data_IF_883672760956
#
_entry.id   IF_883672760956
#
_cell.length_a   1.000
_cell.length_b   1.000
_cell.length_c   1.000
_cell.angle_alpha   90.00
_cell.angle_beta   90.00
_cell.angle_gamma   90.00
#
_symmetry.space_group_name_H-M   'P 1'
#
loop_
_entity.id
_entity.type
_entity.pdbx_description
1 polymer ?
#
# COMPACT_ATOMS: atom_id res chain seq x y z
N UNK A 1 -1.81 11.92 17.31
CA UNK A 1 -1.90 13.36 17.27
C UNK A 1 -3.25 13.41 15.78
N UNK A 2 -4.43 14.17 15.67
CA UNK A 2 -5.36 13.94 15.02
C UNK A 2 -5.66 15.34 14.81
N UNK A 3 -5.35 15.06 13.21
CA UNK A 3 -5.88 16.63 12.31
C UNK A 3 -6.73 16.22 11.60
N UNK A 4 -8.12 17.84 11.54
CA UNK A 4 -8.73 17.98 10.47
C UNK A 4 -8.51 18.96 9.59
N UNK A 5 -8.10 19.12 8.00
CA UNK A 5 -7.68 19.53 7.48
C UNK A 5 -8.73 19.54 6.18
N UNK A 6 -9.51 21.30 5.84
CA UNK A 6 -10.20 20.96 4.53
C UNK A 6 -9.52 22.27 3.89
N UNK A 7 -9.25 21.84 2.57
CA UNK A 7 -8.81 22.67 1.22
C UNK A 7 -7.10 22.09 1.15
N UNK A 8 -6.31 22.59 1.56
CA UNK A 8 -4.73 22.60 0.72
C UNK A 8 -3.47 22.77 2.34
N UNK A 9 -3.18 20.96 2.40
CA UNK A 9 -2.44 21.50 3.73
C UNK A 9 -0.89 20.81 3.13
N UNK A 10 0.02 20.63 3.83
CA UNK A 10 1.37 19.69 3.84
C UNK A 10 1.59 19.37 4.98
N UNK A 11 2.48 18.56 5.23
CA UNK A 11 2.71 17.91 6.86
C UNK A 11 3.77 17.13 6.86
N UNK A 12 4.67 17.34 7.43
CA UNK A 12 5.77 16.91 7.85
C UNK A 12 6.61 16.54 8.77
N UNK A 13 6.65 15.27 9.22
CA UNK A 13 6.62 14.62 10.88
C UNK A 13 7.99 13.83 10.77
N UNK A 14 8.69 14.17 12.21
CA UNK A 14 10.09 13.02 12.05
C UNK A 14 10.29 13.10 13.35
N UNK A 15 10.01 11.53 13.29
CA UNK A 15 10.28 11.07 15.37
C UNK A 15 11.10 10.02 15.13
N UNK A 16 12.06 10.62 16.72
CA UNK A 16 12.94 9.46 17.02
C UNK A 16 11.95 8.38 17.80
N UNK A 17 10.72 8.75 18.54
CA UNK A 17 9.60 7.75 19.40
C UNK A 17 9.08 6.94 18.41
N UNK A 18 7.60 6.82 19.17
CA UNK A 18 6.75 6.13 18.39
C UNK A 18 5.81 7.34 18.32
N UNK A 19 5.48 7.48 16.77
CA UNK A 19 4.10 8.59 16.87
C UNK A 19 2.91 7.62 16.54
N UNK A 20 1.67 8.12 16.78
CA UNK A 20 0.52 8.03 16.28
C UNK A 20 -0.03 8.88 16.14
N UNK A 21 -0.93 8.82 14.58
CA UNK A 21 -1.35 9.95 14.17
C UNK A 21 -2.67 9.66 13.19
N UNK A 22 -3.53 10.40 13.45
CA UNK A 22 -5.26 10.34 12.72
C UNK A 22 -5.29 11.50 11.89
N UNK A 23 -5.53 11.65 10.73
CA UNK A 23 -6.25 12.32 9.67
C UNK A 23 -7.03 12.01 9.00
N UNK A 24 -7.88 13.34 8.81
CA UNK A 24 -9.38 13.76 8.28
C UNK A 24 -8.90 15.07 7.13
N UNK A 25 -8.69 14.38 5.86
CA UNK A 25 -8.33 15.33 4.97
C UNK A 25 -9.56 15.69 4.00
N UNK A 26 -9.81 16.87 3.40
CA UNK A 26 -10.60 17.06 2.29
C UNK A 26 -10.08 17.87 1.79
N UNK A 27 -9.79 18.35 0.22
CA UNK A 27 -8.72 18.85 -0.88
C UNK A 27 -7.77 18.24 -1.25
N UNK A 28 -6.85 18.81 -1.10
CA UNK A 28 -5.44 18.63 -1.45
C UNK A 28 -4.58 18.29 -0.48
N UNK A 29 -4.03 16.91 0.03
CA UNK A 29 -2.87 16.87 1.28
C UNK A 29 -2.19 16.62 0.81
N UNK A 30 -0.93 16.71 1.72
CA UNK A 30 0.73 15.96 0.99
C UNK A 30 0.57 15.51 2.61
N UNK A 31 1.58 14.60 2.86
CA UNK A 31 2.12 13.82 4.32
C UNK A 31 3.56 12.95 4.06
N UNK A 32 4.58 13.60 4.95
CA UNK A 32 5.62 13.15 5.00
C UNK A 32 5.90 12.02 6.09
N UNK A 33 6.53 11.22 6.37
CA UNK A 33 6.56 10.37 8.15
C UNK A 33 7.63 10.13 7.74
N UNK A 34 8.57 10.55 8.83
CA UNK A 34 9.88 9.47 9.27
C UNK A 34 10.15 9.23 10.54
N UNK A 35 9.29 7.55 10.99
CA UNK A 35 9.37 6.98 11.87
C UNK A 35 10.70 6.25 12.50
N UNK A 36 11.42 6.44 13.24
CA UNK A 36 12.50 5.64 13.97
C UNK A 36 12.28 3.90 14.22
N UNK A 37 11.32 4.40 15.57
CA UNK A 37 10.47 2.98 16.32
C UNK A 37 9.28 2.21 15.84
N UNK A 38 8.55 3.33 15.69
CA UNK A 38 7.25 2.97 15.37
C UNK A 38 6.24 3.87 14.90
N UNK A 39 5.50 3.34 14.26
CA UNK A 39 4.45 4.67 13.50
C UNK A 39 3.00 3.84 13.31
N UNK A 40 1.95 4.16 14.09
CA UNK A 40 0.48 4.24 13.75
C UNK A 40 -0.14 5.11 12.93
N UNK A 41 -0.79 4.68 11.65
CA UNK A 41 -1.24 5.58 11.33
C UNK A 41 -2.58 5.62 10.60
N UNK A 42 -3.43 6.50 10.87
CA UNK A 42 -5.17 6.27 10.61
C UNK A 42 -5.82 7.62 9.64
N UNK A 43 -5.74 7.17 8.31
CA UNK A 43 -6.38 8.40 7.04
C UNK A 43 -7.04 8.68 6.42
N UNK A 44 -8.16 9.06 6.34
CA UNK A 44 -8.83 9.33 5.78
C UNK A 44 -9.19 10.53 5.03
N UNK A 45 -8.47 10.53 3.51
CA UNK A 45 -8.65 11.23 2.71
C UNK A 45 -9.45 11.81 1.37
N UNK A 46 -10.18 12.56 0.77
CA UNK A 46 -11.35 12.80 -0.09
C UNK A 46 -10.71 13.87 -0.89
N UNK A 47 -10.41 13.76 -2.28
CA UNK A 47 -9.46 14.46 -2.97
C UNK A 47 -8.25 14.30 -3.83
N UNK A 48 -7.16 15.04 -3.39
CA UNK A 48 -5.66 14.85 -3.88
C UNK A 48 -5.10 14.44 -2.77
N UNK A 49 -4.30 13.24 -2.77
CA UNK A 49 -3.36 12.74 -1.51
C UNK A 49 -2.50 12.42 -1.73
N UNK A 50 -1.61 12.70 -1.18
CA UNK A 50 0.16 12.53 -1.60
C UNK A 50 0.83 11.55 0.14
N UNK A 51 1.12 10.75 0.04
CA UNK A 51 1.75 10.54 1.03
C UNK A 51 2.97 9.47 1.24
N UNK A 52 3.88 9.77 1.86
CA UNK A 52 5.35 9.45 1.75
C UNK A 52 5.61 8.84 3.12
N UNK A 53 5.76 7.69 3.30
CA UNK A 53 6.35 6.89 4.72
C UNK A 53 7.33 6.31 5.19
N UNK A 54 8.19 6.61 5.69
CA UNK A 54 9.73 5.68 5.99
C UNK A 54 9.70 5.42 7.54
N UNK A 55 9.18 3.86 7.28
CA UNK A 55 9.38 3.42 9.31
C UNK A 55 10.20 2.53 9.46
N UNK A 56 11.47 2.32 10.68
CA UNK A 56 12.61 1.61 10.23
C UNK A 56 11.90 0.43 11.23
N UNK A 57 11.18 0.25 11.49
CA UNK A 57 10.47 -1.05 13.19
C UNK A 57 9.41 -1.87 12.53
N UNK A 58 8.13 -0.32 12.92
CA UNK A 58 6.89 -0.88 13.41
C UNK A 58 6.37 -0.09 12.32
N UNK A 59 5.46 -0.26 11.51
CA UNK A 59 4.51 0.31 11.23
C UNK A 59 3.07 -0.40 10.46
N UNK A 60 1.67 0.64 11.26
CA UNK A 60 0.71 -0.21 10.91
C UNK A 60 -0.28 1.58 10.36
N UNK A 61 -0.61 1.20 9.37
CA UNK A 61 -1.81 2.14 7.99
C UNK A 61 -2.21 1.47 8.43
N UNK A 62 -3.66 2.46 8.35
CA UNK A 62 -5.20 2.59 7.77
C UNK A 62 -5.26 3.45 6.41
N UNK A 63 -5.51 3.34 5.85
CA UNK A 63 -6.03 4.35 4.63
C UNK A 63 -7.40 3.86 3.75
N UNK A 64 -8.47 5.05 4.12
CA UNK A 64 -9.34 5.44 3.04
C UNK A 64 -9.49 6.61 2.25
N UNK A 65 -9.05 6.36 1.09
CA UNK A 65 -9.17 7.61 0.11
C UNK A 65 -9.72 6.93 -0.76
N UNK A 66 -10.40 8.91 -1.31
CA UNK A 66 -11.41 8.85 -2.74
C UNK A 66 -10.66 10.15 -3.59
N UNK A 67 -10.56 9.76 -4.86
CA UNK A 67 -9.88 10.32 -5.71
C UNK A 67 -8.67 10.24 -6.14
N UNK A 68 -7.68 11.41 -6.09
CA UNK A 68 -6.39 11.09 -6.66
C UNK A 68 -5.74 10.64 -5.24
N UNK A 69 -5.22 9.31 -5.01
CA UNK A 69 -4.34 8.95 -4.07
C UNK A 69 -2.72 8.87 -4.81
N UNK A 70 -1.25 9.29 -4.22
CA UNK A 70 -0.31 8.25 -4.46
C UNK A 70 0.40 8.19 -3.11
N UNK A 71 0.94 7.17 -3.11
CA UNK A 71 1.39 6.61 -1.79
C UNK A 71 2.34 5.69 -1.69
N UNK A 72 3.64 6.48 -0.93
CA UNK A 72 4.49 5.86 -1.10
C UNK A 72 5.41 5.19 0.49
N UNK A 73 5.80 3.85 0.22
CA UNK A 73 6.53 3.19 1.70
C UNK A 73 7.17 2.43 1.73
N UNK A 74 7.63 2.83 2.51
CA UNK A 74 9.08 1.82 3.00
C UNK A 74 9.19 1.24 4.54
N UNK A 75 9.04 0.32 4.86
CA UNK A 75 8.70 -0.33 6.40
C UNK A 75 9.40 -1.56 6.66
N UNK A 76 10.26 -1.13 7.07
CA UNK A 76 11.71 -2.74 7.86
C UNK A 76 10.90 -3.12 9.42
N UNK A 77 11.45 -4.06 9.49
CA UNK A 77 10.89 -5.40 10.14
C UNK A 77 9.58 -5.74 10.52
N UNK A 78 8.67 -5.13 10.65
CA UNK A 78 7.29 -4.93 10.86
C UNK A 78 6.13 -4.24 10.23
N UNK A 79 5.47 -5.12 9.22
CA UNK A 79 4.18 -4.04 8.45
C UNK A 79 3.36 -4.77 8.48
N UNK A 80 1.90 -3.62 8.95
CA UNK A 80 0.54 -4.19 9.03
C UNK A 80 -0.21 -2.59 8.05
N UNK A 81 -1.05 -3.49 6.64
CA UNK A 81 -1.48 -2.30 6.06
C UNK A 81 -2.82 -2.70 5.78
N UNK A 82 -4.02 -1.50 5.93
CA UNK A 82 -5.37 -1.58 5.40
C UNK A 82 -5.52 -0.86 4.83
N UNK A 83 -5.50 -0.91 3.03
CA UNK A 83 -6.02 0.34 2.33
C UNK A 83 -7.17 0.59 1.87
N UNK A 84 -8.03 1.25 1.40
CA UNK A 84 -9.31 1.14 0.72
C UNK A 84 -9.41 2.47 -0.28
N UNK A 85 -9.30 2.17 -1.49
CA UNK A 85 -8.71 3.49 -2.50
C UNK A 85 -9.60 3.31 -3.77
N UNK A 86 -10.35 4.69 -4.04
CA UNK A 86 -11.12 4.61 -5.04
C UNK A 86 -10.91 5.55 -5.90
N UNK A 87 -10.94 5.43 -7.17
CA UNK A 87 -11.18 6.30 -8.24
C UNK A 87 -9.76 6.06 -9.00
N UNK A 88 -8.30 6.44 -8.74
CA UNK A 88 -7.32 6.89 -9.37
C UNK A 88 -6.46 6.73 -8.46
N UNK A 89 -5.51 5.76 -8.14
CA UNK A 89 -4.56 5.20 -7.12
C UNK A 89 -3.33 4.60 -7.86
N UNK A 90 -2.17 5.40 -7.14
CA UNK A 90 -0.63 4.64 -7.62
C UNK A 90 0.18 4.62 -6.18
N UNK A 91 0.06 3.39 -6.09
CA UNK A 91 0.80 3.02 -4.84
C UNK A 91 2.17 2.10 -5.05
N UNK A 92 3.44 2.99 -4.19
CA UNK A 92 4.63 1.81 -4.44
C UNK A 92 5.03 1.37 -2.82
N UNK A 93 5.39 0.42 -2.75
CA UNK A 93 6.00 -0.43 -1.28
C UNK A 93 6.85 -1.23 -1.00
N UNK A 94 7.89 -0.77 -0.50
CA UNK A 94 8.92 -1.76 -0.03
C UNK A 94 8.59 -2.32 1.28
N UNK A 95 9.01 -3.30 2.07
CA UNK A 95 8.56 -4.04 3.24
C UNK A 95 10.13 -5.06 3.27
N UNK A 96 10.56 -5.00 4.33
CA UNK A 96 11.46 -5.77 4.26
C UNK A 96 11.32 -6.63 6.21
N UNK A 97 11.43 -8.22 6.30
CA UNK A 97 11.42 -8.65 7.86
C UNK A 97 9.31 -9.25 7.61
N UNK A 98 8.74 -8.71 8.52
CA UNK A 98 7.54 -9.27 8.24
C UNK A 98 6.66 -8.39 7.76
N UNK A 99 5.69 -8.52 7.08
CA UNK A 99 4.68 -7.97 5.83
C UNK A 99 3.49 -8.31 5.79
N UNK A 100 1.79 -7.66 6.34
CA UNK A 100 0.89 -8.20 6.05
C UNK A 100 0.37 -6.96 4.92
N UNK A 101 -0.68 -7.15 4.22
CA UNK A 101 -0.77 -5.98 2.87
C UNK A 101 -2.42 -6.19 2.51
N UNK A 102 -3.02 -5.18 3.24
CA UNK A 102 -4.65 -5.55 2.60
C UNK A 102 -5.36 -4.63 1.75
N UNK A 103 -5.38 -4.89 0.40
CA UNK A 103 -5.72 -4.04 -0.34
C UNK A 103 -7.16 -4.07 -1.20
N UNK A 104 -7.77 -3.11 -1.05
CA UNK A 104 -9.08 -2.98 -2.05
C UNK A 104 -8.76 -1.78 -2.94
N UNK A 105 -8.40 -1.99 -3.91
CA UNK A 105 -8.67 -0.73 -5.09
C UNK A 105 -9.74 -0.52 -6.25
N UNK A 106 -10.44 0.49 -6.58
CA UNK A 106 -11.54 0.54 -7.61
C UNK A 106 -11.32 1.92 -8.44
N UNK A 107 -11.05 1.19 -9.72
CA UNK A 107 -11.16 2.33 -10.63
C UNK A 107 -9.52 2.40 -11.50
N UNK A 108 -8.72 3.45 -11.61
CA UNK A 108 -7.48 3.06 -12.23
C UNK A 108 -6.36 2.79 -11.22
N UNK A 109 -6.05 1.91 -11.18
CA UNK A 109 -5.13 1.61 -10.20
C UNK A 109 -3.37 0.86 -10.55
N UNK A 110 -2.24 1.58 -9.91
CA UNK A 110 -1.30 0.80 -10.61
C UNK A 110 -0.18 1.19 -9.12
N UNK A 111 0.33 -0.60 -8.76
CA UNK A 111 0.49 -1.19 -7.61
C UNK A 111 1.88 -1.24 -7.98
N UNK A 112 2.83 -0.76 -7.05
CA UNK A 112 4.18 -2.01 -7.19
C UNK A 112 5.05 -1.80 -5.64
N UNK A 113 4.57 -3.68 -5.22
CA UNK A 113 5.29 -4.02 -4.17
C UNK A 113 6.20 -4.51 -4.40
N UNK A 114 7.17 -4.77 -3.43
CA UNK A 114 8.68 -5.39 -2.81
C UNK A 114 8.44 -5.80 -1.82
N UNK A 115 8.40 -7.53 -1.34
CA UNK A 115 8.53 -7.63 -0.10
C UNK A 115 9.64 -8.80 0.10
N UNK A 116 10.62 -8.68 1.21
CA UNK A 116 11.36 -9.26 1.78
C UNK A 116 11.41 -9.90 2.74
N UNK A 117 11.22 -11.82 3.33
CA UNK A 117 11.74 -12.14 4.34
C UNK A 117 10.29 -12.75 4.57
N UNK A 118 8.93 -12.45 5.48
CA UNK A 118 7.56 -13.28 5.53
C UNK A 118 6.62 -12.34 5.07
N UNK A 119 6.12 -12.90 4.03
CA UNK A 119 4.58 -11.61 3.41
C UNK A 119 3.35 -12.48 3.36
N UNK A 120 2.52 -11.50 4.01
CA UNK A 120 1.24 -12.51 3.40
C UNK A 120 0.39 -10.74 2.59
N UNK A 121 -0.24 -10.81 1.39
CA UNK A 121 -0.68 -10.17 0.03
C UNK A 121 -2.40 -10.38 -0.01
N UNK A 122 -2.91 -9.65 0.39
CA UNK A 122 -4.45 -10.20 -0.11
C UNK A 122 -4.88 -8.85 -0.79
N UNK A 123 -5.36 -8.81 -1.96
CA UNK A 123 -5.16 -7.85 -3.19
C UNK A 123 -6.64 -7.72 -4.04
N UNK A 124 -7.35 -6.88 -3.39
CA UNK A 124 -8.91 -7.04 -4.63
C UNK A 124 -8.58 -5.60 -5.36
N UNK A 125 -8.95 -6.14 -6.33
CA UNK A 125 -8.90 -4.77 -7.98
C UNK A 125 -9.66 -4.66 -8.58
N UNK A 126 -10.75 -3.61 -8.55
CA UNK A 126 -11.56 -3.94 -9.70
C UNK A 126 -11.45 -2.64 -10.78
N UNK A 127 -11.79 -2.46 -12.03
CA UNK A 127 -11.55 -1.77 -13.19
C UNK A 127 -10.23 -1.93 -14.10
N UNK A 128 -9.12 -0.83 -13.82
CA UNK A 128 -8.56 -0.80 -14.83
C UNK A 128 -6.67 -1.33 -13.80
N UNK A 129 -6.74 -2.27 -13.74
CA UNK A 129 -4.98 -2.38 -12.85
C UNK A 129 -4.11 -3.08 -13.20
N UNK A 130 -3.07 -2.05 -12.88
CA UNK A 130 -1.40 -3.01 -13.23
C UNK A 130 -0.43 -3.20 -11.83
N UNK A 131 -0.27 -4.38 -11.87
CA UNK A 131 -0.15 -4.93 -10.33
C UNK A 131 1.65 -5.37 -10.83
N UNK A 132 2.43 -4.97 -10.21
CA UNK A 132 3.77 -5.59 -9.98
C UNK A 132 4.31 -5.83 -8.78
N UNK A 133 4.44 -6.93 -8.15
CA UNK A 133 4.83 -8.17 -7.08
C UNK A 133 6.25 -8.52 -7.12
N UNK A 134 7.47 -8.29 -6.43
CA UNK A 134 8.48 -8.72 -6.04
C UNK A 134 8.47 -8.96 -4.77
N UNK A 135 8.51 -10.76 -4.45
CA UNK A 135 8.91 -11.29 -2.84
C UNK A 135 9.86 -12.37 -2.67
N UNK A 136 10.83 -12.02 -2.00
CA UNK A 136 11.88 -12.80 -1.84
C UNK A 136 11.41 -13.47 0.01
N UNK A 137 11.79 -14.66 -0.15
CA UNK A 137 11.40 -15.32 1.32
C UNK A 137 10.30 -16.46 1.36
N UNK A 138 9.35 -16.35 2.67
CA UNK A 138 8.06 -16.57 2.82
C UNK A 138 7.24 -16.21 1.90
N UNK A 139 6.72 -16.41 1.08
CA UNK A 139 5.00 -15.42 0.46
C UNK A 139 4.14 -16.21 0.50
N UNK A 140 2.96 -15.37 0.58
CA UNK A 140 1.14 -16.01 -0.04
C UNK A 140 0.49 -14.72 0.01
N UNK A 141 0.45 -14.86 -1.26
CA UNK A 141 -0.41 -13.84 -2.44
C UNK A 141 -1.79 -14.42 -2.68
N UNK A 142 -2.64 -13.74 -2.32
CA UNK A 142 -4.06 -13.55 -2.70
C UNK A 142 -4.33 -12.52 -3.55
N UNK A 143 -4.61 -13.14 -4.43
CA UNK A 143 -5.16 -11.92 -5.87
C UNK A 143 -6.82 -11.89 -6.61
N UNK A 144 -7.61 -11.24 -6.49
CA UNK A 144 -9.01 -10.86 -7.18
C UNK A 144 -9.03 -9.83 -7.93
N UNK A 145 -9.01 -9.87 -9.12
CA UNK A 145 -9.08 -8.86 -10.33
C UNK A 145 -10.40 -9.14 -10.68
N UNK A 146 -11.13 -7.76 -11.44
CA UNK A 146 -12.13 -7.56 -11.83
C UNK A 146 -12.39 -6.62 -12.92
N UNK A 147 -12.41 -6.96 -14.40
CA UNK A 147 -12.21 -5.61 -15.57
C UNK A 147 -10.93 -6.18 -16.38
N UNK A 148 -9.72 -5.01 -16.15
CA UNK A 148 -8.74 -5.28 -16.85
C UNK A 148 -7.66 -5.39 -16.51
N UNK A 149 -7.03 -6.33 -15.92
CA UNK A 149 -5.92 -6.42 -15.46
C UNK A 149 -4.48 -6.56 -15.60
N UNK A 150 -3.53 -5.96 -15.84
CA UNK A 150 -1.88 -6.44 -15.92
C UNK A 150 -1.33 -7.22 -14.79
N UNK A 151 -0.94 -8.15 -14.88
CA UNK A 151 -0.13 -8.63 -13.78
C UNK A 151 1.42 -9.00 -14.29
N UNK A 152 2.66 -8.46 -13.25
CA UNK A 152 4.26 -9.02 -13.45
C UNK A 152 4.28 -9.25 -11.98
N UNK A 153 4.70 -10.89 -11.71
CA UNK A 153 5.38 -11.41 -10.80
C UNK A 153 6.64 -11.98 -10.55
N UNK A 154 7.49 -11.81 -9.80
CA UNK A 154 8.91 -12.53 -9.52
C UNK A 154 8.84 -13.09 -7.95
N UNK A 155 8.69 -14.22 -7.78
CA UNK A 155 9.14 -14.80 -6.36
C UNK A 155 10.63 -15.73 -6.42
N UNK A 156 10.83 -15.52 -5.26
CA UNK A 156 12.23 -16.38 -4.99
C UNK A 156 11.94 -16.81 -3.71
N UNK A 157 12.48 -18.22 -3.66
CA UNK A 157 11.89 -18.88 -2.56
C UNK A 157 10.86 -19.62 -2.04
N UNK A 158 10.12 -20.21 -0.90
CA UNK A 158 8.92 -20.60 -1.45
C UNK A 158 7.76 -19.36 -1.05
N UNK A 159 7.03 -19.60 -2.34
CA UNK A 159 5.75 -18.39 -2.01
C UNK A 159 4.22 -19.26 -2.90
N UNK A 160 3.18 -19.05 -2.37
CA UNK A 160 1.86 -19.04 -2.96
C UNK A 160 1.20 -18.27 -3.22
N UNK A 161 0.64 -18.42 -4.52
CA UNK A 161 -0.16 -17.49 -5.27
C UNK A 161 -1.46 -18.07 -5.49
N UNK A 162 -2.60 -17.27 -5.60
CA UNK A 162 -4.11 -17.64 -5.52
C UNK A 162 -4.26 -16.65 -6.40
N UNK A 163 -5.01 -16.60 -7.59
CA UNK A 163 -5.46 -15.81 -8.43
C UNK A 163 -7.08 -15.95 -8.82
N UNK A 164 -7.88 -14.82 -8.64
CA UNK A 164 -9.26 -14.90 -9.44
C UNK A 164 -9.22 -13.67 -10.28
N UNK A 165 -9.65 -13.93 -11.72
CA UNK A 165 -9.61 -13.03 -12.82
C UNK A 165 -11.38 -13.17 -13.22
N UNK A 166 -11.69 -12.19 -13.32
CA UNK A 166 -12.88 -11.51 -14.30
C UNK A 166 -12.77 -10.83 -15.34
N UNK A 167 -13.22 -11.10 -16.46
CA UNK A 167 -13.46 -10.43 -17.74
C UNK A 167 -11.53 -10.73 -18.34
N UNK A 168 -10.30 -9.82 -18.29
CA UNK A 168 -9.76 -9.75 -19.19
C UNK A 168 -8.28 -9.46 -18.36
N UNK A 169 -7.51 -10.82 -17.84
CA UNK A 169 -6.55 -10.93 -17.13
C UNK A 169 -5.04 -11.32 -17.90
N UNK A 170 -3.78 -10.43 -17.85
CA UNK A 170 -2.86 -11.05 -18.42
C UNK A 170 -2.00 -11.09 -17.14
N UNK A 171 -1.32 -12.45 -17.16
CA UNK A 171 -0.15 -12.88 -16.13
C UNK A 171 1.12 -13.00 -16.53
N UNK A 172 2.44 -12.27 -16.38
CA UNK A 172 3.81 -13.21 -16.53
C UNK A 172 4.35 -13.46 -14.82
N UNK A 173 4.85 -14.56 -14.75
CA UNK A 173 5.22 -15.08 -13.77
C UNK A 173 6.83 -15.32 -13.60
N UNK A 174 7.79 -15.14 -13.16
CA UNK A 174 8.75 -15.77 -12.48
C UNK A 174 9.30 -16.48 -11.50
N UNK A 175 9.84 -17.78 -11.39
CA UNK A 175 9.71 -18.53 -10.15
C UNK A 175 11.21 -18.75 -10.33
N UNK A 176 11.88 -18.59 -8.83
CA UNK A 176 13.48 -18.85 -8.69
C UNK A 176 13.34 -19.49 -7.70
#
# INVERSE_FOLDING_TARGET
>A
MDLIVAGVSTMDLIEAGVSTMDLIAAGVSTMDVIAARGSTMDVIAAGVSAMDVIAARVCTMGLIAAGVSTMDLIAAWVSTKDLIVAEVSTMDQIAIGVSTMDLIAAGVSTMGLIAAGVSTMDLIVAGVSTVDLIAAGISTMDLIAAGVSTMDLIAAGVSTMDLIAAEVSTMDSNWG
#
